data_IF_262713088271
#
_entry.id   IF_262713088271
#
_cell.length_a   1.000
_cell.length_b   1.000
_cell.length_c   1.000
_cell.angle_alpha   90.00
_cell.angle_beta   90.00
_cell.angle_gamma   90.00
#
_symmetry.space_group_name_H-M   'P 1'
#
loop_
_entity.id
_entity.type
_entity.pdbx_description
1 polymer ?
#
# COMPACT_ATOMS: atom_id res chain seq x y z
N UNK A 1 4.07 3.57 12.78
CA UNK A 1 4.02 4.19 11.27
C UNK A 1 5.19 5.07 11.22
N UNK A 2 5.81 5.73 11.43
CA UNK A 2 6.75 6.57 10.86
C UNK A 2 8.17 5.85 10.55
N UNK A 3 8.43 4.58 11.24
CA UNK A 3 9.47 4.21 11.20
C UNK A 3 9.45 2.64 9.39
N UNK A 4 8.41 2.77 9.12
CA UNK A 4 7.74 1.93 8.04
C UNK A 4 8.25 3.19 6.91
N UNK A 5 7.84 4.30 6.98
CA UNK A 5 7.69 5.17 5.81
C UNK A 5 8.94 5.94 5.76
N UNK A 6 9.56 5.96 7.09
CA UNK A 6 11.26 6.66 7.20
C UNK A 6 12.56 5.97 6.54
N UNK A 7 11.57 4.64 6.36
CA UNK A 7 12.16 3.85 5.18
C UNK A 7 12.35 3.15 4.08
N UNK A 8 10.91 3.75 3.60
CA UNK A 8 10.46 3.10 2.18
C UNK A 8 10.25 4.27 1.42
N UNK A 9 9.72 5.86 2.03
CA UNK A 9 9.80 6.51 1.29
C UNK A 9 11.28 7.35 0.39
N UNK A 10 12.85 6.93 1.08
CA UNK A 10 13.62 6.98 0.46
C UNK A 10 13.73 6.60 -0.77
N UNK A 11 13.59 5.19 -1.05
CA UNK A 11 13.63 4.15 -2.41
C UNK A 11 13.06 4.33 -3.13
N UNK A 12 11.92 4.81 -3.11
CA UNK A 12 10.70 4.89 -3.55
C UNK A 12 10.49 5.90 -5.12
N UNK A 13 10.49 5.75 -6.28
CA UNK A 13 10.60 6.34 -7.05
C UNK A 13 9.65 6.97 -7.93
N UNK A 14 8.64 5.96 -7.94
CA UNK A 14 7.32 5.85 -8.28
C UNK A 14 6.11 4.89 -7.98
N UNK A 15 4.48 5.45 -8.10
CA UNK A 15 3.98 3.96 -6.67
C UNK A 15 2.43 5.26 -7.09
N UNK A 16 1.81 4.02 -7.76
CA UNK A 16 -0.06 3.88 -8.55
C UNK A 16 -0.57 2.85 -8.02
N UNK A 17 -1.89 3.19 -8.26
CA UNK A 17 -2.68 2.01 -8.32
C UNK A 17 -2.87 1.00 -9.46
N UNK A 18 -2.03 -0.23 -9.02
CA UNK A 18 -2.11 -1.24 -10.38
C UNK A 18 -3.76 -2.04 -10.61
N UNK A 19 -5.10 -1.46 -9.71
CA UNK A 19 -6.37 -1.93 -10.04
C UNK A 19 -7.06 -1.85 -8.79
N UNK A 20 -8.66 -2.21 -8.84
CA UNK A 20 -9.07 -1.69 -7.74
C UNK A 20 -8.71 -2.40 -6.51
N UNK A 21 -9.00 -1.84 -5.32
CA UNK A 21 -8.54 -1.70 -3.48
C UNK A 21 -9.68 -2.94 -3.45
N UNK A 22 -9.64 -4.24 -2.74
CA UNK A 22 -10.37 -5.05 -1.97
C UNK A 22 -10.56 -4.86 -0.72
N UNK A 23 -11.86 -4.48 -0.34
CA UNK A 23 -12.00 -4.88 1.15
C UNK A 23 -11.68 -5.85 1.85
N UNK A 24 -11.04 -6.12 3.24
CA UNK A 24 -11.15 -7.07 3.97
C UNK A 24 -12.82 -7.55 4.45
N UNK A 25 -13.64 -8.87 4.81
CA UNK A 25 -14.97 -9.06 4.75
C UNK A 25 -14.99 -9.17 6.47
N UNK A 26 -15.32 -8.01 6.88
CA UNK A 26 -14.94 -8.05 8.36
C UNK A 26 -16.05 -7.19 9.18
N UNK A 27 -16.24 -7.80 10.05
CA UNK A 27 -17.67 -6.92 10.83
C UNK A 27 -17.12 -5.68 12.17
N UNK A 28 -15.93 -5.75 12.24
CA UNK A 28 -15.47 -5.06 13.22
C UNK A 28 -14.58 -3.98 13.06
N UNK A 29 -13.39 -4.78 12.79
CA UNK A 29 -11.70 -3.73 12.05
C UNK A 29 -11.66 -4.15 10.79
N UNK A 30 -12.21 -3.44 9.81
CA UNK A 30 -12.11 -3.07 8.31
C UNK A 30 -10.52 -2.87 7.96
N UNK A 31 -10.09 -3.17 6.90
CA UNK A 31 -8.73 -3.00 6.46
C UNK A 31 -9.39 -3.52 4.85
N UNK A 32 -8.06 -3.30 4.38
CA UNK A 32 -7.73 -3.94 2.87
C UNK A 32 -7.17 -5.21 2.61
N UNK A 33 -7.95 -5.91 1.59
CA UNK A 33 -7.74 -7.46 1.83
C UNK A 33 -6.33 -7.24 0.72
N UNK A 34 -6.62 -6.72 -0.37
CA UNK A 34 -5.95 -6.62 -1.55
C UNK A 34 -5.44 -5.18 -1.51
N UNK A 35 -4.39 -4.60 -2.06
CA UNK A 35 -4.06 -3.21 -2.54
C UNK A 35 -3.18 -3.70 -3.71
N UNK A 36 -3.47 -3.54 -5.19
CA UNK A 36 -2.95 -3.87 -6.15
C UNK A 36 -1.91 -2.49 -6.27
N UNK A 37 -0.66 -2.65 -6.23
CA UNK A 37 0.15 -1.78 -6.58
C UNK A 37 1.21 -1.83 -8.01
N UNK A 38 1.50 -0.76 -8.52
CA UNK A 38 2.77 -0.74 -9.07
C UNK A 38 3.58 0.29 -8.77
N UNK A 39 4.74 -0.03 -8.34
CA UNK A 39 6.30 0.87 -7.40
C UNK A 39 7.17 0.58 -8.77
N UNK A 40 8.24 1.60 -8.96
CA UNK A 40 9.91 1.72 -9.44
C UNK A 40 10.73 2.03 -7.79
N UNK A 41 11.82 1.59 -7.92
CA UNK A 41 12.75 2.13 -6.84
C UNK A 41 13.84 2.27 -7.54
N UNK A 42 14.40 3.39 -7.00
CA UNK A 42 15.94 4.27 -7.37
C UNK A 42 16.85 3.25 -6.38
#
# INVERSE_FOLDING_TARGET
MRSLFSELIPRLESIELAGPPVLAATTFVGGLKHLPIRYSLR
#
